data_IF_315804982634
#
_entry.id   IF_315804982634
#
_cell.length_a   1.000
_cell.length_b   1.000
_cell.length_c   1.000
_cell.angle_alpha   90.00
_cell.angle_beta   90.00
_cell.angle_gamma   90.00
#
_symmetry.space_group_name_H-M   'P 1'
#
loop_
_entity.id
_entity.type
_entity.pdbx_description
1 polymer ?
#
# COMPACT_ATOMS: atom_id res chain seq x y z
N UNK A 1 16.74 20.50 -21.71
CA UNK A 1 17.70 21.90 -21.41
C UNK A 1 18.06 21.71 -19.69
N UNK A 2 19.47 21.26 -19.21
CA UNK A 2 20.00 21.13 -18.17
C UNK A 2 19.40 20.59 -16.88
N UNK A 3 20.28 18.99 -17.04
CA UNK A 3 20.39 18.48 -15.46
C UNK A 3 21.28 19.28 -14.95
N UNK A 4 21.35 19.21 -13.53
CA UNK A 4 22.01 20.04 -12.44
C UNK A 4 22.40 19.12 -11.82
N UNK A 5 23.55 18.49 -11.78
CA UNK A 5 24.42 17.94 -11.15
C UNK A 5 24.80 18.75 -9.73
N UNK A 6 24.66 18.17 -8.52
CA UNK A 6 25.75 18.46 -7.24
C UNK A 6 27.54 18.20 -7.11
N UNK A 7 28.11 18.57 -7.33
CA UNK A 7 29.15 18.43 -7.48
C UNK A 7 29.65 17.98 -6.16
N UNK A 8 30.52 17.03 -5.79
CA UNK A 8 31.46 16.37 -4.16
C UNK A 8 32.30 17.03 -4.48
N UNK A 9 32.80 18.00 -3.21
CA UNK A 9 34.38 18.43 -3.36
C UNK A 9 34.79 17.60 -2.20
N UNK A 10 36.40 16.93 -3.07
CA UNK A 10 37.37 16.71 -1.77
C UNK A 10 38.29 17.52 -1.87
N UNK A 11 38.33 17.31 -0.02
CA UNK A 11 39.34 18.23 0.22
C UNK A 11 39.96 17.56 1.91
N UNK A 12 40.74 17.53 2.20
CA UNK A 12 42.71 17.54 1.61
C UNK A 12 43.12 16.75 3.19
N UNK A 13 44.29 15.80 2.39
CA UNK A 13 45.31 15.39 3.10
C UNK A 13 46.21 16.73 3.38
N UNK A 14 47.17 16.24 4.62
CA UNK A 14 48.00 16.85 5.21
C UNK A 14 48.59 16.63 6.66
N UNK A 15 49.79 16.11 7.23
CA UNK A 15 50.69 15.67 6.82
C UNK A 15 51.47 15.32 8.03
N UNK A 16 52.20 14.26 7.74
CA UNK A 16 53.23 13.90 9.05
C UNK A 16 54.29 15.31 9.62
N UNK A 17 55.19 15.34 10.58
CA UNK A 17 56.04 15.73 10.82
C UNK A 17 56.53 15.29 12.22
N UNK A 18 57.34 14.17 12.26
CA UNK A 18 58.66 14.23 12.29
C UNK A 18 59.49 14.47 14.32
N UNK A 19 60.43 13.75 14.09
CA UNK A 19 60.46 13.73 15.53
C UNK A 19 61.65 14.64 16.30
N UNK A 20 61.21 15.07 17.78
CA UNK A 20 61.83 15.88 18.06
C UNK A 20 62.74 14.38 19.09
N UNK A 21 63.82 14.13 18.69
CA UNK A 21 65.03 13.64 19.46
C UNK A 21 65.78 14.80 20.63
N UNK A 22 65.63 14.23 21.88
CA UNK A 22 66.53 15.57 22.71
C UNK A 22 67.03 14.68 23.85
N UNK A 23 68.38 14.21 23.81
CA UNK A 23 69.58 14.29 24.65
C UNK A 23 69.58 13.82 25.75
N UNK A 24 69.97 12.70 25.72
CA UNK A 24 70.45 11.88 27.20
C UNK A 24 71.48 12.58 27.61
N UNK A 25 71.30 12.94 28.58
CA UNK A 25 73.03 13.57 29.53
C UNK A 25 72.57 12.43 30.70
N UNK A 26 73.65 12.17 30.99
CA UNK A 26 74.14 10.81 31.97
C UNK A 26 74.94 12.32 32.94
N UNK A 27 74.13 11.77 34.31
CA UNK A 27 74.39 12.01 34.85
C UNK A 27 75.17 10.26 36.04
N UNK A 28 75.79 10.25 36.34
CA UNK A 28 76.91 9.20 37.12
C UNK A 28 77.11 9.92 38.39
N UNK A 29 75.99 8.91 39.48
CA UNK A 29 76.95 9.05 40.89
C UNK A 29 75.96 7.63 41.70
N UNK A 30 77.26 7.48 41.95
CA UNK A 30 77.68 6.08 43.13
C UNK A 30 77.03 6.99 44.60
N UNK A 31 76.10 5.58 44.55
CA UNK A 31 75.33 6.53 45.94
C UNK A 31 74.63 4.86 46.76
N UNK A 32 75.12 4.44 48.00
CA UNK A 32 74.77 3.17 48.23
C UNK A 32 73.23 2.81 48.66
N UNK A 33 72.81 1.43 48.43
CA UNK A 33 71.89 0.52 48.63
C UNK A 33 70.93 0.42 49.99
N UNK A 34 70.67 1.41 50.90
CA UNK A 34 69.81 0.91 52.19
C UNK A 34 68.84 2.20 52.15
N UNK A 35 67.55 1.81 51.10
CA UNK A 35 66.25 2.69 51.11
C UNK A 35 65.51 2.53 49.94
N UNK A 36 65.36 1.01 49.71
CA UNK A 36 64.47 0.38 48.48
C UNK A 36 63.93 -0.67 48.58
N UNK A 37 62.66 -0.51 49.60
CA UNK A 37 61.28 -1.39 49.71
C UNK A 37 60.30 -0.49 50.06
N UNK A 38 60.20 1.05 50.69
CA UNK A 38 59.09 2.06 50.57
C UNK A 38 58.96 2.83 49.35
N UNK A 39 59.87 2.97 48.56
CA UNK A 39 59.87 3.77 47.33
C UNK A 39 59.32 2.82 46.10
N UNK A 40 59.81 1.41 46.17
CA UNK A 40 58.91 0.47 45.42
C UNK A 40 57.77 0.46 45.43
N UNK A 41 57.21 0.14 46.93
CA UNK A 41 55.77 0.36 47.07
C UNK A 41 54.89 1.28 46.62
N UNK A 42 55.64 2.63 46.81
CA UNK A 42 55.16 3.69 46.28
C UNK A 42 54.57 3.84 45.38
N UNK A 43 55.54 3.24 44.49
CA UNK A 43 55.44 2.92 42.59
C UNK A 43 54.32 2.20 42.51
N UNK A 44 54.31 1.09 42.75
CA UNK A 44 52.93 0.06 42.89
C UNK A 44 51.64 0.52 42.71
N UNK A 45 51.66 1.33 44.43
CA UNK A 45 50.32 2.21 44.70
C UNK A 45 49.85 3.16 43.61
N UNK A 46 51.08 3.50 43.10
CA UNK A 46 50.89 5.12 42.27
C UNK A 46 50.04 4.20 40.71
N UNK A 47 50.59 3.11 40.90
CA UNK A 47 50.19 2.31 39.33
C UNK A 47 48.97 1.58 39.32
N UNK A 48 48.61 1.38 40.45
CA UNK A 48 47.47 0.75 40.62
C UNK A 48 46.64 1.68 40.92
N UNK A 49 47.00 3.02 41.39
CA UNK A 49 45.59 3.83 41.26
C UNK A 49 45.10 4.68 40.20
N UNK A 50 46.40 4.49 39.19
CA UNK A 50 46.53 4.65 37.83
C UNK A 50 45.50 3.78 37.12
N UNK A 51 46.51 2.44 37.05
CA UNK A 51 45.16 1.59 36.49
C UNK A 51 43.34 1.64 36.91
N UNK A 52 43.42 1.76 38.20
CA UNK A 52 41.90 2.67 38.63
C UNK A 52 41.32 3.41 38.31
N UNK A 53 41.97 4.56 37.92
CA UNK A 53 41.57 5.57 37.33
C UNK A 53 41.37 5.73 35.87
N UNK A 54 42.14 4.64 35.07
CA UNK A 54 41.70 3.99 33.36
C UNK A 54 40.58 3.42 33.51
N UNK A 55 40.63 2.26 34.61
CA UNK A 55 39.04 1.36 34.32
C UNK A 55 38.05 2.09 34.65
N UNK A 56 37.91 3.17 35.26
CA UNK A 56 36.62 4.11 35.80
C UNK A 56 36.48 4.91 34.49
N UNK A 57 37.47 5.21 33.93
CA UNK A 57 37.42 5.96 32.65
C UNK A 57 36.74 5.34 31.67
N UNK A 58 36.94 3.91 31.25
CA UNK A 58 36.60 3.24 30.58
C UNK A 58 35.31 2.68 30.61
N UNK A 59 35.02 2.01 31.71
CA UNK A 59 33.57 2.13 32.40
C UNK A 59 32.50 3.05 32.33
N UNK A 60 32.52 4.25 32.10
CA UNK A 60 32.07 5.42 31.91
C UNK A 60 31.78 5.69 30.52
N UNK A 61 33.04 5.18 29.43
CA UNK A 61 33.20 5.65 27.78
C UNK A 61 31.90 4.42 27.74
N UNK A 62 31.90 3.25 28.22
CA UNK A 62 31.16 2.18 27.59
C UNK A 62 29.30 2.57 28.32
N UNK A 63 29.32 2.69 29.28
CA UNK A 63 27.78 3.36 30.01
C UNK A 63 27.42 4.26 29.05
N UNK A 64 28.45 5.37 28.37
CA UNK A 64 28.25 6.77 27.79
C UNK A 64 27.67 6.30 26.35
N UNK A 65 28.44 5.11 25.78
CA UNK A 65 28.38 4.25 24.59
C UNK A 65 27.07 3.85 24.35
N UNK A 66 26.50 2.75 25.54
CA UNK A 66 25.29 2.01 25.70
C UNK A 66 24.34 2.90 25.79
N UNK A 67 24.25 3.79 26.23
CA UNK A 67 23.25 5.74 26.40
C UNK A 67 23.03 5.99 24.86
N UNK A 68 24.21 6.24 24.22
CA UNK A 68 24.22 6.60 22.80
C UNK A 68 23.59 5.62 21.84
N UNK A 69 23.88 4.29 22.02
CA UNK A 69 23.48 3.10 21.26
C UNK A 69 21.77 3.24 21.73
N UNK A 70 21.45 3.25 22.52
CA UNK A 70 19.72 2.87 23.02
C UNK A 70 19.05 4.33 22.46
N UNK A 71 19.57 5.56 22.67
CA UNK A 71 19.46 6.63 21.71
C UNK A 71 18.50 6.55 20.32
N UNK A 72 20.09 6.18 19.78
CA UNK A 72 19.91 5.93 17.81
C UNK A 72 19.00 4.78 17.87
N UNK A 73 18.67 3.59 18.34
CA UNK A 73 17.60 2.80 18.08
C UNK A 73 16.18 3.02 18.27
N UNK A 74 16.33 4.02 19.75
CA UNK A 74 15.14 4.19 19.70
C UNK A 74 14.67 5.52 18.70
N UNK A 75 15.46 6.16 17.90
CA UNK A 75 15.25 7.30 17.49
C UNK A 75 14.79 6.73 16.20
N UNK A 76 15.90 5.95 15.43
CA UNK A 76 15.31 4.76 14.24
C UNK A 76 14.41 4.09 14.01
N UNK A 77 13.44 3.26 15.30
CA UNK A 77 12.13 3.02 15.93
C UNK A 77 10.83 4.00 15.80
N UNK A 78 11.31 5.34 16.29
CA UNK A 78 10.62 6.19 16.40
C UNK A 78 10.17 6.94 14.58
N UNK A 79 11.40 6.97 13.91
CA UNK A 79 11.67 7.64 12.16
C UNK A 79 11.24 6.37 11.66
N UNK A 80 10.97 5.02 11.85
CA UNK A 80 10.59 3.84 10.97
C UNK A 80 8.76 3.92 11.07
N UNK A 81 8.35 4.19 12.24
CA UNK A 81 7.07 4.23 12.64
C UNK A 81 6.17 5.69 11.93
N UNK A 82 7.35 6.75 11.92
CA UNK A 82 6.78 7.74 11.41
C UNK A 82 6.68 8.16 9.65
N UNK A 83 7.53 7.10 9.41
CA UNK A 83 7.42 6.98 8.01
C UNK A 83 6.51 5.74 7.10
N UNK A 84 5.81 5.09 8.21
CA UNK A 84 5.21 3.92 7.89
C UNK A 84 3.72 4.51 7.94
N UNK A 85 3.65 5.28 8.92
CA UNK A 85 2.09 5.95 9.19
C UNK A 85 1.96 6.88 7.90
N UNK A 86 3.13 8.19 7.21
CA UNK A 86 3.08 8.62 6.48
C UNK A 86 2.81 8.24 4.92
N UNK A 87 3.63 6.77 4.69
CA UNK A 87 3.34 6.34 3.40
C UNK A 87 1.50 5.47 3.31
N UNK A 88 1.27 5.09 4.67
CA UNK A 88 -0.10 4.78 4.80
C UNK A 88 -0.94 5.70 4.31
N UNK A 89 -0.85 7.60 4.73
CA UNK A 89 -1.71 8.28 4.42
C UNK A 89 -1.27 8.54 3.41
N UNK A 90 -0.37 8.90 2.14
CA UNK A 90 -0.31 8.83 1.22
C UNK A 90 -0.72 7.77 0.30
N UNK A 91 -0.89 6.48 0.49
CA UNK A 91 -1.67 5.67 -0.19
C UNK A 91 -2.88 5.71 -0.18
N UNK A 92 -3.14 6.41 0.65
CA UNK A 92 -4.75 6.54 1.26
C UNK A 92 -5.23 7.93 0.44
N UNK A 93 -4.38 9.09 0.17
CA UNK A 93 -4.78 9.90 -0.53
C UNK A 93 -4.57 9.54 -1.90
N UNK A 94 -3.50 9.09 -2.44
CA UNK A 94 -3.53 8.57 -3.90
C UNK A 94 -4.74 7.46 -4.20
N UNK A 95 -5.07 7.10 -3.41
CA UNK A 95 -6.84 6.20 -3.89
C UNK A 95 -7.81 6.97 -4.49
N UNK A 96 -7.81 8.02 -3.34
CA UNK A 96 -8.86 9.37 -3.08
C UNK A 96 -8.89 10.35 -3.93
N UNK A 97 -7.73 10.51 -4.80
CA UNK A 97 -7.41 11.27 -5.86
C UNK A 97 -7.88 10.44 -7.08
N UNK A 98 -7.32 9.45 -7.32
CA UNK A 98 -7.60 8.56 -7.85
C UNK A 98 -8.94 8.44 -8.50
N UNK A 99 -9.38 7.89 -7.45
CA UNK A 99 -10.94 7.82 -7.70
C UNK A 99 -11.52 9.08 -7.93
N UNK A 100 -11.65 10.17 -7.17
CA UNK A 100 -12.10 11.66 -7.65
C UNK A 100 -11.82 11.84 -8.99
N UNK A 101 -10.59 11.80 -9.70
CA UNK A 101 -9.97 11.53 -11.69
C UNK A 101 -10.99 11.14 -11.75
N UNK A 102 -11.52 9.80 -11.77
CA UNK A 102 -12.48 8.76 -12.05
C UNK A 102 -14.05 9.62 -12.08
N UNK A 103 -14.07 10.00 -10.95
CA UNK A 103 -15.58 10.95 -11.37
C UNK A 103 -15.45 12.22 -12.02
N UNK A 104 -14.76 13.22 -11.65
CA UNK A 104 -14.35 14.13 -12.90
C UNK A 104 -14.56 13.63 -14.47
N UNK A 105 -14.05 12.59 -15.17
CA UNK A 105 -14.07 12.06 -15.90
C UNK A 105 -15.41 11.94 -16.26
N UNK A 106 -16.10 10.66 -15.71
CA UNK A 106 -17.51 10.38 -15.93
C UNK A 106 -18.39 11.73 -16.32
N UNK A 107 -17.95 12.88 -15.23
CA UNK A 107 -18.92 14.28 -15.32
C UNK A 107 -18.27 15.66 -16.38
N UNK A 108 -17.49 14.56 -16.93
CA UNK A 108 -16.98 15.68 -18.55
C UNK A 108 -17.53 15.01 -19.61
N UNK A 109 -18.56 13.73 -19.11
CA UNK A 109 -18.85 13.90 -20.90
C UNK A 109 -20.14 14.59 -20.66
N UNK A 110 -20.72 14.97 -22.16
CA UNK A 110 -21.69 15.94 -22.13
C UNK A 110 -23.08 15.20 -21.83
N UNK A 111 -23.53 16.05 -20.37
CA UNK A 111 -24.40 15.32 -19.69
C UNK A 111 -26.12 15.14 -19.90
N UNK A 112 -26.58 14.03 -20.91
CA UNK A 112 -27.69 13.22 -20.59
C UNK A 112 -27.53 12.51 -19.57
N UNK A 113 -28.26 12.44 -18.42
CA UNK A 113 -27.71 11.34 -17.47
C UNK A 113 -29.03 9.59 -17.71
N UNK A 114 -28.96 9.79 -18.91
CA UNK A 114 -30.02 8.45 -19.33
C UNK A 114 -29.28 7.71 -19.95
N UNK A 115 -29.80 6.21 -19.50
CA UNK A 115 -29.44 5.46 -19.79
C UNK A 115 -28.87 5.29 -21.11
N UNK A 116 -27.41 5.09 -21.56
CA UNK A 116 -27.04 4.75 -23.02
C UNK A 116 -26.50 3.59 -23.84
N UNK A 117 -26.29 2.23 -22.75
CA UNK A 117 -26.08 1.11 -23.50
C UNK A 117 -27.02 0.61 -24.53
N UNK A 118 -26.96 -0.09 -25.44
CA UNK A 118 -27.70 -0.37 -26.99
C UNK A 118 -28.47 -2.00 -25.87
N UNK A 119 -29.92 -1.61 -26.37
CA UNK A 119 -30.44 -2.92 -26.12
C UNK A 119 -30.02 -3.90 -26.90
N UNK A 120 -30.16 -5.39 -25.91
CA UNK A 120 -29.93 -6.76 -25.98
C UNK A 120 -31.24 -7.43 -26.24
N UNK A 121 -31.45 -7.43 -27.34
CA UNK A 121 -32.75 -8.48 -27.63
C UNK A 121 -32.83 -9.79 -27.51
N UNK A 122 -33.87 -10.34 -27.13
CA UNK A 122 -33.60 -12.17 -26.64
C UNK A 122 -33.03 -13.26 -28.32
N UNK A 123 -33.68 -12.07 -29.28
CA UNK A 123 -33.15 -13.00 -30.46
C UNK A 123 -31.82 -13.00 -30.34
N UNK A 124 -30.86 -11.87 -29.96
CA UNK A 124 -29.33 -12.24 -29.41
C UNK A 124 -28.66 -13.66 -28.80
N UNK A 125 -29.60 -14.02 -27.09
CA UNK A 125 -29.24 -15.15 -26.98
C UNK A 125 -29.98 -16.33 -27.85
N UNK A 126 -30.74 -16.31 -28.27
CA UNK A 126 -31.45 -17.76 -29.15
C UNK A 126 -30.32 -17.84 -29.83
N UNK A 127 -29.86 -16.61 -31.34
CA UNK A 127 -29.13 -17.35 -32.05
C UNK A 127 -28.08 -17.48 -31.80
N UNK A 128 -27.34 -17.38 -30.65
CA UNK A 128 -26.30 -17.81 -29.82
C UNK A 128 -26.30 -19.23 -29.43
N UNK A 129 -27.31 -19.94 -29.46
CA UNK A 129 -28.39 -21.12 -29.06
C UNK A 129 -28.52 -21.16 -27.80
N UNK A 130 -28.83 -20.17 -27.31
CA UNK A 130 -29.24 -19.95 -26.10
C UNK A 130 -30.69 -20.98 -25.96
N UNK A 131 -31.12 -21.42 -24.68
CA UNK A 131 -32.83 -21.44 -24.80
C UNK A 131 -33.44 -20.50 -24.64
N UNK A 132 -35.13 -20.20 -24.75
CA UNK A 132 -35.62 -18.90 -24.18
C UNK A 132 -36.02 -18.38 -22.91
N UNK A 133 -35.55 -19.51 -21.94
CA UNK A 133 -35.45 -19.00 -20.53
C UNK A 133 -34.23 -18.64 -19.84
N UNK A 134 -33.01 -18.62 -21.00
CA UNK A 134 -31.78 -18.48 -20.60
C UNK A 134 -32.28 -16.48 -21.14
N UNK A 135 -32.28 -16.79 -22.73
CA UNK A 135 -32.54 -15.40 -23.36
C UNK A 135 -34.17 -13.98 -22.01
N UNK A 136 -34.89 -15.10 -21.54
CA UNK A 136 -35.25 -14.03 -20.54
C UNK A 136 -35.08 -13.72 -19.52
N UNK A 137 -34.49 -14.17 -18.84
CA UNK A 137 -33.57 -14.36 -17.60
C UNK A 137 -32.56 -12.99 -18.04
N UNK A 138 -31.89 -12.87 -19.47
CA UNK A 138 -30.82 -12.02 -19.87
C UNK A 138 -31.63 -10.94 -19.79
N UNK A 139 -33.02 -10.38 -20.33
CA UNK A 139 -33.78 -9.58 -20.76
C UNK A 139 -34.09 -9.02 -18.77
N UNK A 140 -34.53 -9.93 -18.06
CA UNK A 140 -34.91 -9.07 -17.12
C UNK A 140 -33.74 -8.77 -16.06
N UNK A 141 -32.60 -9.63 -16.15
CA UNK A 141 -31.29 -8.90 -16.26
C UNK A 141 -30.92 -7.34 -16.19
N UNK A 142 -30.55 -7.41 -17.54
CA UNK A 142 -31.01 -6.36 -18.15
C UNK A 142 -31.56 -5.09 -17.93
N UNK A 143 -32.90 -5.18 -17.36
CA UNK A 143 -33.85 -4.35 -16.81
C UNK A 143 -33.45 -4.30 -15.45
N UNK A 144 -33.22 -5.08 -14.93
CA UNK A 144 -32.23 -4.57 -13.41
C UNK A 144 -31.38 -3.78 -13.19
N UNK A 145 -30.20 -4.36 -14.53
CA UNK A 145 -29.15 -2.92 -14.29
C UNK A 145 -29.68 -1.46 -14.56
N UNK A 146 -30.24 -1.98 -15.28
CA UNK A 146 -30.56 -0.15 -16.11
C UNK A 146 -31.54 0.30 -14.73
N UNK A 147 -33.05 -0.04 -13.98
CA UNK A 147 -32.90 0.22 -13.19
C UNK A 147 -32.33 0.80 -11.72
N UNK A 148 -31.18 -0.27 -11.79
CA UNK A 148 -30.68 -0.01 -10.52
C UNK A 148 -29.78 1.19 -10.85
N UNK A 149 -29.25 1.42 -12.20
CA UNK A 149 -28.60 3.17 -12.93
C UNK A 149 -29.14 3.81 -12.61
N UNK A 150 -30.57 3.49 -12.79
CA UNK A 150 -31.19 5.09 -12.46
C UNK A 150 -31.51 5.83 -11.41
N UNK A 151 -31.93 4.22 -10.26
CA UNK A 151 -31.95 4.39 -8.79
C UNK A 151 -30.95 5.76 -8.45
N UNK A 152 -29.68 5.00 -8.67
CA UNK A 152 -28.19 5.12 -8.25
C UNK A 152 -27.86 6.84 -8.69
N UNK A 153 -28.46 6.91 -10.21
CA UNK A 153 -27.88 8.05 -10.44
C UNK A 153 -29.39 9.61 -9.90
N UNK A 154 -30.38 8.95 -9.20
CA UNK A 154 -31.34 9.41 -8.24
C UNK A 154 -30.78 10.36 -6.89
N UNK A 155 -29.22 9.39 -6.91
CA UNK A 155 -28.63 9.30 -4.98
C UNK A 155 -29.55 8.46 -4.62
N UNK A 156 -30.33 7.49 -4.79
CA UNK A 156 -30.92 6.76 -3.97
C UNK A 156 -30.10 5.81 -3.08
N UNK A 157 -29.93 5.41 -2.07
CA UNK A 157 -29.70 4.60 -1.29
C UNK A 157 -29.62 3.02 -1.18
N UNK A 158 -29.34 2.60 -2.47
CA UNK A 158 -29.77 1.33 -2.47
C UNK A 158 -28.67 0.57 -2.54
N UNK A 159 -29.52 -1.05 -2.04
CA UNK A 159 -28.57 -2.38 -2.32
C UNK A 159 -28.48 -2.88 -3.33
N UNK A 160 -27.77 -2.84 -4.43
CA UNK A 160 -27.48 -2.98 -5.43
C UNK A 160 -27.55 -4.34 -5.96
N UNK A 161 -28.31 -5.08 -6.40
CA UNK A 161 -28.65 -6.27 -6.59
C UNK A 161 -29.00 -6.58 -7.82
N UNK A 162 -28.81 -5.93 -8.93
CA UNK A 162 -28.64 -6.12 -10.58
C UNK A 162 -27.71 -7.15 -11.02
N UNK A 163 -26.75 -7.62 -10.26
CA UNK A 163 -25.85 -9.00 -10.58
C UNK A 163 -26.38 -10.10 -9.31
N UNK A 164 -27.21 -10.24 -8.73
CA UNK A 164 -27.71 -11.29 -7.91
C UNK A 164 -28.68 -11.97 -8.66
N UNK A 165 -27.87 -13.38 -8.92
CA UNK A 165 -28.64 -14.27 -9.94
C UNK A 165 -29.22 -15.81 -9.14
N UNK A 166 -29.35 -15.55 -7.22
CA UNK A 166 -29.30 -16.81 -7.02
C UNK A 166 -30.25 -17.95 -7.04
N UNK A 167 -31.21 -17.58 -7.95
CA UNK A 167 -32.25 -18.85 -8.18
C UNK A 167 -32.08 -18.92 -10.12
N UNK A 168 -31.13 -18.39 -10.53
CA UNK A 168 -31.23 -18.56 -12.20
C UNK A 168 -30.25 -19.11 -13.28
N UNK A 169 -30.44 -19.49 -13.98
CA UNK A 169 -28.61 -20.22 -14.78
C UNK A 169 -28.28 -19.06 -14.91
N UNK A 170 -26.77 -19.36 -14.42
CA UNK A 170 -25.17 -19.09 -14.65
C UNK A 170 -24.96 -18.16 -15.50
N UNK A 171 -24.77 -17.08 -15.73
CA UNK A 171 -25.11 -15.73 -16.82
C UNK A 171 -23.43 -16.36 -17.06
N UNK A 172 -23.49 -16.46 -18.79
CA UNK A 172 -22.13 -16.61 -19.30
C UNK A 172 -21.76 -15.50 -19.63
N UNK A 173 -19.80 -15.19 -20.10
CA UNK A 173 -19.61 -14.08 -20.17
C UNK A 173 -20.62 -13.81 -21.97
N UNK A 174 -20.34 -12.41 -21.69
CA UNK A 174 -21.10 -12.13 -23.34
C UNK A 174 -19.96 -10.02 -23.24
N UNK A 175 -19.75 -10.26 -24.40
CA UNK A 175 -18.86 -8.79 -24.51
C UNK A 175 -19.70 -7.49 -24.99
N UNK A 176 -21.58 -8.31 -25.21
CA UNK A 176 -22.88 -7.37 -25.14
C UNK A 176 -22.60 -6.93 -23.86
N UNK A 177 -22.49 -7.29 -23.00
CA UNK A 177 -22.89 -6.55 -21.50
C UNK A 177 -21.65 -4.99 -21.10
N UNK A 178 -20.61 -5.46 -21.30
CA UNK A 178 -20.08 -4.32 -21.03
C UNK A 178 -20.34 -2.91 -21.38
N UNK A 179 -21.02 -2.82 -22.01
CA UNK A 179 -21.52 -1.77 -22.51
C UNK A 179 -22.81 -1.27 -20.84
N UNK A 180 -22.99 -2.11 -20.86
CA UNK A 180 -24.38 -1.91 -19.41
C UNK A 180 -23.43 -1.48 -17.94
N UNK A 181 -22.48 -3.02 -17.84
CA UNK A 181 -21.16 -2.55 -16.80
C UNK A 181 -20.52 -1.33 -16.82
N UNK A 182 -20.27 -0.78 -18.03
CA UNK A 182 -20.03 0.52 -17.51
C UNK A 182 -20.93 1.83 -17.45
N UNK A 183 -22.12 1.53 -17.85
CA UNK A 183 -23.10 2.31 -17.17
C UNK A 183 -23.68 2.65 -15.24
N UNK A 184 -22.70 1.13 -15.44
CA UNK A 184 -23.23 0.69 -13.66
C UNK A 184 -21.83 1.27 -13.06
N UNK A 185 -20.64 0.91 -13.47
CA UNK A 185 -19.53 1.79 -13.25
C UNK A 185 -19.72 3.21 -12.90
N UNK A 186 -20.09 4.02 -13.94
CA UNK A 186 -20.29 5.21 -14.15
C UNK A 186 -21.32 5.78 -13.06
N UNK A 187 -22.26 5.48 -12.55
CA UNK A 187 -23.45 5.54 -11.83
C UNK A 187 -22.50 5.30 -10.44
N UNK A 188 -22.12 4.37 -9.83
CA UNK A 188 -21.58 4.08 -8.83
C UNK A 188 -20.09 5.02 -8.51
N UNK A 189 -19.57 4.96 -9.28
CA UNK A 189 -18.50 6.74 -9.26
C UNK A 189 -18.87 7.65 -8.85
N UNK A 190 -20.53 8.06 -9.49
CA UNK A 190 -20.99 9.57 -9.13
C UNK A 190 -21.77 9.50 -7.93
N UNK A 191 -22.20 8.08 -7.17
CA UNK A 191 -22.47 7.87 -6.14
C UNK A 191 -22.29 8.76 -4.93
N UNK A 192 -22.74 8.95 -4.12
CA UNK A 192 -22.32 9.26 -2.96
C UNK A 192 -22.14 8.50 -1.91
N UNK A 193 -21.63 6.95 -2.62
CA UNK A 193 -22.05 5.73 -1.59
C UNK A 193 -22.72 4.80 -2.28
N UNK A 194 -22.89 3.46 -1.92
CA UNK A 194 -23.79 2.53 -2.40
C UNK A 194 -23.70 1.65 -0.92
N UNK A 195 -24.60 1.29 -0.20
CA UNK A 195 -24.23 0.15 0.97
C UNK A 195 -23.36 -1.34 0.66
N UNK A 196 -23.94 -1.23 0.02
CA UNK A 196 -23.01 -2.72 -0.77
C UNK A 196 -23.75 -3.21 -2.38
N UNK A 197 -23.35 -4.06 -2.89
CA UNK A 197 -22.94 -4.81 -4.49
C UNK A 197 -23.21 -6.40 -3.96
N UNK A 198 -24.25 -6.65 -4.49
CA UNK A 198 -24.41 -8.86 -4.50
C UNK A 198 -23.97 -8.99 -6.05
N UNK A 199 -22.96 -9.61 -6.22
CA UNK A 199 -22.59 -10.67 -7.40
C UNK A 199 -22.35 -11.82 -7.66
N UNK A 200 -23.64 -12.39 -7.88
CA UNK A 200 -24.25 -13.99 -7.71
C UNK A 200 -24.15 -14.47 -8.90
N UNK A 201 -23.58 -16.18 -8.89
CA UNK A 201 -23.79 -16.99 -10.05
C UNK A 201 -23.74 -16.26 -11.60
N UNK A 202 -22.64 -15.61 -11.28
CA UNK A 202 -22.17 -15.52 -12.98
C UNK A 202 -20.79 -15.78 -13.18
N UNK A 203 -20.41 -16.00 -14.37
CA UNK A 203 -19.15 -15.52 -14.96
C UNK A 203 -18.56 -14.14 -15.55
N UNK A 204 -17.74 -13.92 -14.57
CA UNK A 204 -16.82 -12.37 -14.78
C UNK A 204 -15.32 -12.51 -15.74
N UNK A 205 -15.44 -12.37 -16.60
CA UNK A 205 -14.47 -12.09 -17.25
C UNK A 205 -13.55 -11.14 -16.41
N UNK A 206 -11.82 -10.74 -17.04
CA UNK A 206 -11.03 -9.44 -16.64
C UNK A 206 -11.86 -8.47 -17.50
N UNK A 207 -12.26 -8.11 -19.12
CA UNK A 207 -12.59 -7.07 -18.89
C UNK A 207 -14.01 -6.24 -18.53
N UNK A 208 -15.33 -7.30 -18.26
CA UNK A 208 -15.99 -6.89 -17.06
C UNK A 208 -15.48 -6.22 -15.33
N UNK A 209 -14.58 -7.20 -14.67
CA UNK A 209 -13.72 -6.86 -13.39
C UNK A 209 -13.20 -5.46 -13.31
N UNK A 210 -12.19 -5.44 -15.37
CA UNK A 210 -11.67 -4.29 -15.09
C UNK A 210 -12.62 -3.02 -15.13
N UNK A 211 -13.57 -3.36 -15.73
CA UNK A 211 -14.48 -1.95 -15.48
C UNK A 211 -15.80 -1.59 -14.01
N UNK A 212 -16.47 -3.00 -13.64
CA UNK A 212 -16.42 -2.30 -12.40
C UNK A 212 -15.69 -2.44 -10.63
N UNK A 213 -14.74 -3.23 -10.78
CA UNK A 213 -13.91 -2.91 -9.54
C UNK A 213 -13.32 -1.19 -9.35
N UNK A 214 -12.43 -1.00 -10.51
CA UNK A 214 -12.43 0.07 -10.38
C UNK A 214 -13.25 1.17 -10.01
N UNK A 215 -14.90 1.19 -10.25
CA UNK A 215 -15.25 2.24 -10.07
C UNK A 215 -15.90 2.01 -8.19
N UNK A 216 -15.93 0.90 -8.14
CA UNK A 216 -16.35 0.85 -6.43
C UNK A 216 -14.90 0.63 -5.58
N UNK A 217 -13.95 1.40 -6.08
CA UNK A 217 -13.29 1.86 -4.87
C UNK A 217 -13.38 3.09 -3.87
N UNK A 218 -13.60 3.06 -2.90
CA UNK A 218 -13.65 3.98 -2.17
C UNK A 218 -15.10 4.32 -2.08
N UNK A 219 -16.00 3.88 -2.52
CA UNK A 219 -17.83 4.02 -3.09
C UNK A 219 -18.57 2.97 -2.07
N UNK A 220 -18.15 1.63 -2.15
CA UNK A 220 -19.11 0.17 -1.06
C UNK A 220 -17.87 0.34 0.12
N UNK A 221 -19.03 -0.04 0.71
CA UNK A 221 -18.73 -0.85 2.41
C UNK A 221 -18.42 -2.37 2.12
N UNK A 222 -19.71 -3.04 1.39
CA UNK A 222 -19.77 -4.31 1.33
C UNK A 222 -19.56 -4.44 -0.19
N UNK A 223 -18.87 -6.01 -0.37
CA UNK A 223 -19.16 -6.53 -1.46
C UNK A 223 -19.22 -7.94 -1.33
N UNK A 224 -21.00 -8.38 -1.81
CA UNK A 224 -21.06 -10.28 -1.40
C UNK A 224 -20.88 -10.77 -3.03
N UNK A 225 -20.02 -11.75 -2.97
CA UNK A 225 -19.31 -12.29 -4.55
C UNK A 225 -19.73 -14.02 -4.07
N UNK A 226 -21.11 -14.38 -4.52
CA UNK A 226 -21.61 -15.54 -4.24
C UNK A 226 -21.20 -16.83 -5.91
N UNK A 227 -21.10 -18.20 -5.65
CA UNK A 227 -21.00 -18.92 -6.94
C UNK A 227 -19.96 -17.70 -8.02
N UNK A 228 -19.18 -17.11 -8.18
CA UNK A 228 -18.40 -16.66 -8.80
C UNK A 228 -17.87 -17.39 -10.17
N UNK A 229 -17.75 -17.30 -11.25
CA UNK A 229 -17.10 -18.16 -12.36
C UNK A 229 -16.44 -17.29 -13.01
N UNK A 230 -14.56 -17.72 -12.74
CA UNK A 230 -13.30 -17.06 -13.21
C UNK A 230 -13.20 -18.18 -14.95
N UNK A 231 -13.21 -17.44 -15.94
CA UNK A 231 -12.69 -18.41 -16.58
C UNK A 231 -11.56 -19.01 -16.84
N UNK A 232 -11.27 -20.16 -17.00
CA UNK A 232 -9.89 -21.09 -16.72
C UNK A 232 -8.39 -20.25 -17.11
N UNK A 233 -8.37 -19.88 -18.65
CA UNK A 233 -7.50 -19.16 -18.89
C UNK A 233 -6.59 -17.64 -17.63
N UNK A 234 -7.85 -16.97 -17.22
CA UNK A 234 -7.52 -16.10 -16.90
C UNK A 234 -8.15 -15.89 -15.86
N UNK A 235 -7.86 -16.73 -14.35
CA UNK A 235 -8.88 -16.66 -13.44
C UNK A 235 -7.67 -16.06 -12.36
N UNK A 236 -6.14 -16.44 -12.85
CA UNK A 236 -5.17 -15.47 -11.99
C UNK A 236 -5.32 -13.77 -12.25
N UNK A 237 -5.47 -13.20 -13.44
CA UNK A 237 -5.63 -12.09 -13.96
C UNK A 237 -7.21 -11.41 -13.38
N UNK A 238 -8.20 -12.51 -12.84
CA UNK A 238 -9.21 -12.37 -11.93
C UNK A 238 -8.99 -12.02 -10.79
N UNK A 239 -8.21 -12.46 -10.18
CA UNK A 239 -8.03 -12.65 -8.51
C UNK A 239 -7.32 -11.22 -8.32
N UNK A 240 -6.35 -10.64 -9.15
CA UNK A 240 -5.57 -9.55 -9.46
C UNK A 240 -6.41 -8.39 -9.25
N UNK A 241 -7.08 -8.40 -10.54
CA UNK A 241 -7.99 -7.17 -10.23
C UNK A 241 -8.70 -7.33 -9.22
N UNK A 242 -9.60 -8.22 -8.70
CA UNK A 242 -9.90 -8.24 -7.43
C UNK A 242 -9.11 -7.52 -5.95
N UNK A 243 -8.02 -8.88 -6.00
CA UNK A 243 -7.24 -8.27 -4.83
C UNK A 243 -6.92 -6.81 -4.31
N UNK A 244 -6.15 -6.32 -6.12
CA UNK A 244 -5.73 -4.93 -6.42
C UNK A 244 -6.96 -3.64 -5.70
N UNK A 245 -7.94 -4.30 -6.62
CA UNK A 245 -8.74 -2.95 -5.98
C UNK A 245 -9.46 -3.01 -4.62
N UNK A 246 -9.47 -4.30 -3.86
CA UNK A 246 -9.89 -4.25 -2.60
C UNK A 246 -9.03 -3.82 -1.73
N UNK A 247 -7.60 -3.70 -2.07
CA UNK A 247 -6.42 -3.37 -1.41
C UNK A 247 -6.61 -1.65 -1.58
N UNK A 248 -7.31 -1.08 -2.95
CA UNK A 248 -7.21 0.42 -2.73
C UNK A 248 -8.76 0.68 -2.03
N UNK A 249 -9.56 -0.32 -1.53
CA UNK A 249 -10.62 0.78 -1.46
C UNK A 249 -10.83 0.37 0.36
N UNK A 250 -10.23 1.29 1.13
CA UNK A 250 -10.20 1.78 2.17
C UNK A 250 -11.42 2.00 2.87
N UNK A 251 -12.59 1.95 2.70
CA UNK A 251 -14.14 2.21 2.83
C UNK A 251 -14.58 0.97 2.86
N UNK A 252 -14.04 -0.64 2.23
CA UNK A 252 -14.66 -1.40 2.31
C UNK A 252 -14.69 -2.26 3.86
N UNK A 253 -15.45 -2.61 4.49
CA UNK A 253 -16.22 -3.40 5.50
C UNK A 253 -16.42 -4.15 5.90
N UNK A 254 -17.34 -5.31 4.60
CA UNK A 254 -17.54 -6.52 4.27
C UNK A 254 -17.43 -6.73 3.24
N UNK A 255 -16.48 -8.20 3.02
CA UNK A 255 -16.35 -8.74 1.83
C UNK A 255 -16.75 -10.18 1.99
N UNK A 256 -17.18 -11.02 1.35
CA UNK A 256 -18.17 -12.01 1.50
C UNK A 256 -17.63 -12.60 0.18
N UNK A 257 -16.97 -14.02 -0.16
CA UNK A 257 -16.74 -14.93 -1.13
C UNK A 257 -16.83 -16.08 -1.00
N UNK A 258 -18.17 -16.63 -1.84
CA UNK A 258 -18.38 -18.26 -1.29
C UNK A 258 -18.08 -19.24 -3.00
#
# INVERSE_FOLDING_TARGET
GRATAVSMEPSRRSRGDEGRKRKLEASNRKGSPVGSDLDFKALLDQHSEQMRRMQSQIDGLVAIKSTLQARLDGQAESQAQEVNELREKCEVLEARCSSLERSIQVLRKDVNWTYSAPDIPRSHWIEQGRDEEYAHNMEECLGRIKQDVEDIRKGENIYCRCLDYYDQMAILPDDALLPHFKELADAIQLSNGIGEISIDNIELHPSALGILFPAMEGRLKGIDMGRIRFPGPDVVKCYEIIAASIGRNHGLERLLME
#
